data_IF_217332613261
#
_entry.id   IF_217332613261
#
_cell.length_a   1.000
_cell.length_b   1.000
_cell.length_c   1.000
_cell.angle_alpha   90.00
_cell.angle_beta   90.00
_cell.angle_gamma   90.00
#
_symmetry.space_group_name_H-M   'P 1'
#
loop_
_entity.id
_entity.type
_entity.pdbx_description
1 polymer ?
#
# COMPACT_ATOMS: atom_id res chain seq x y z
N UNK A 1 62.98 87.87 -61.22
CA UNK A 1 62.70 88.96 -59.58
C UNK A 1 61.38 87.95 -59.24
N UNK A 2 62.01 87.66 -58.22
CA UNK A 2 61.56 87.03 -56.70
C UNK A 2 60.08 87.26 -56.21
N UNK A 3 59.70 86.07 -55.49
CA UNK A 3 58.39 86.08 -54.41
C UNK A 3 57.52 85.74 -55.21
N UNK A 4 56.61 84.27 -54.86
CA UNK A 4 55.74 83.82 -53.56
C UNK A 4 55.95 82.57 -53.68
N UNK A 5 56.41 82.15 -52.79
CA UNK A 5 55.82 80.79 -52.30
C UNK A 5 55.98 80.39 -50.73
N UNK A 6 55.29 80.88 -50.01
CA UNK A 6 55.61 80.40 -48.59
C UNK A 6 54.72 80.00 -47.47
N UNK A 7 53.54 80.68 -48.29
CA UNK A 7 51.85 79.93 -47.40
C UNK A 7 50.95 79.28 -47.79
N UNK A 8 51.33 78.40 -48.90
CA UNK A 8 49.97 77.12 -49.63
C UNK A 8 50.71 75.92 -48.43
N UNK A 9 52.12 76.44 -48.03
CA UNK A 9 52.97 74.23 -47.47
C UNK A 9 52.37 74.45 -45.95
N UNK A 10 51.97 75.66 -45.15
CA UNK A 10 51.74 75.73 -43.55
C UNK A 10 50.17 75.28 -43.64
N UNK A 11 49.51 76.08 -44.59
CA UNK A 11 48.20 75.40 -44.76
C UNK A 11 47.31 73.78 -44.16
N UNK A 12 48.47 73.56 -45.41
CA UNK A 12 48.55 71.59 -46.10
C UNK A 12 48.88 71.00 -45.10
N UNK A 13 49.69 71.31 -44.19
CA UNK A 13 50.30 70.60 -42.45
C UNK A 13 48.97 70.98 -41.70
N UNK A 14 48.61 71.98 -41.36
CA UNK A 14 47.70 72.25 -40.77
C UNK A 14 46.69 71.37 -40.97
N UNK A 15 45.71 71.23 -42.11
CA UNK A 15 45.10 70.41 -42.64
C UNK A 15 44.94 68.91 -42.14
N UNK A 16 46.23 68.28 -42.52
CA UNK A 16 46.60 66.72 -42.44
C UNK A 16 46.53 66.86 -41.02
N UNK A 17 47.46 67.29 -40.17
CA UNK A 17 47.68 66.73 -39.03
C UNK A 17 46.08 66.84 -38.11
N UNK A 18 45.35 67.93 -38.36
CA UNK A 18 43.51 68.21 -38.15
C UNK A 18 43.13 66.28 -38.44
N UNK A 19 43.19 65.97 -39.24
CA UNK A 19 42.77 64.95 -39.76
C UNK A 19 43.33 64.15 -39.07
N UNK A 20 44.67 63.31 -38.69
CA UNK A 20 45.69 62.44 -38.08
C UNK A 20 44.91 62.55 -36.40
N UNK A 21 45.05 63.93 -36.13
CA UNK A 21 44.05 64.02 -34.61
C UNK A 21 42.86 63.84 -34.63
N UNK A 22 41.83 63.98 -35.72
CA UNK A 22 40.81 63.69 -35.61
C UNK A 22 40.76 61.72 -35.87
N UNK A 23 41.56 61.38 -36.70
CA UNK A 23 41.51 60.11 -37.20
C UNK A 23 42.02 59.32 -35.02
N UNK A 24 42.94 59.67 -34.31
CA UNK A 24 43.50 59.09 -33.05
C UNK A 24 41.78 59.43 -32.32
N UNK A 25 41.72 60.78 -31.96
CA UNK A 25 40.74 60.28 -31.50
C UNK A 25 39.66 59.43 -31.68
N UNK A 26 38.95 59.24 -32.74
CA UNK A 26 37.89 58.24 -33.09
C UNK A 26 38.30 57.38 -33.22
N UNK A 27 39.79 56.84 -32.99
CA UNK A 27 40.46 55.45 -32.91
C UNK A 27 40.34 55.12 -31.64
N UNK A 28 40.56 56.00 -30.57
CA UNK A 28 40.44 56.16 -28.86
C UNK A 28 39.24 55.91 -28.53
N UNK A 29 38.35 56.72 -29.28
CA UNK A 29 36.99 56.58 -28.84
C UNK A 29 36.09 55.31 -29.16
N UNK A 30 36.50 54.39 -30.11
CA UNK A 30 36.27 53.17 -30.71
C UNK A 30 36.48 52.05 -29.76
N UNK A 31 37.67 52.31 -29.89
CA UNK A 31 39.06 51.08 -29.11
C UNK A 31 37.79 50.36 -28.01
N UNK A 32 37.44 51.19 -27.02
CA UNK A 32 36.73 50.67 -25.66
C UNK A 32 35.56 50.28 -26.13
N UNK A 33 35.07 50.49 -26.86
CA UNK A 33 33.64 50.01 -27.36
C UNK A 33 33.93 48.67 -28.25
N UNK A 34 34.64 49.04 -29.30
CA UNK A 34 35.31 47.14 -29.71
C UNK A 34 35.55 46.45 -28.85
N UNK A 35 36.28 47.06 -27.72
CA UNK A 35 37.14 45.81 -27.04
C UNK A 35 35.65 45.33 -25.85
N UNK A 36 34.71 45.98 -25.95
CA UNK A 36 33.48 45.94 -25.03
C UNK A 36 32.95 44.56 -25.32
N UNK A 37 32.01 45.15 -26.80
CA UNK A 37 31.78 44.45 -28.01
C UNK A 37 32.20 42.78 -28.11
N UNK A 38 33.76 43.18 -28.16
CA UNK A 38 34.22 41.71 -28.27
C UNK A 38 34.48 40.94 -27.37
N UNK A 39 34.70 41.30 -26.26
CA UNK A 39 34.57 40.50 -24.55
C UNK A 39 33.18 40.25 -24.97
N UNK A 40 31.69 40.89 -24.99
CA UNK A 40 30.94 40.28 -24.55
C UNK A 40 30.52 39.47 -25.52
N UNK A 41 30.50 39.44 -26.90
CA UNK A 41 30.41 38.03 -27.57
C UNK A 41 31.04 36.82 -27.42
N UNK A 42 32.63 37.17 -26.81
CA UNK A 42 33.84 35.74 -26.30
C UNK A 42 32.90 35.32 -24.78
N UNK A 43 32.44 36.17 -23.88
CA UNK A 43 31.37 35.40 -22.73
C UNK A 43 30.40 34.94 -23.23
N UNK A 44 29.63 35.63 -24.09
CA UNK A 44 28.30 34.90 -24.92
C UNK A 44 28.89 33.55 -25.71
N UNK A 45 29.99 33.15 -26.27
CA UNK A 45 29.95 32.13 -26.89
C UNK A 45 30.72 31.10 -25.80
N UNK A 46 31.38 31.46 -24.83
CA UNK A 46 31.43 30.67 -23.58
C UNK A 46 30.52 29.92 -22.79
N UNK A 47 29.52 30.81 -22.75
CA UNK A 47 27.80 30.72 -22.09
C UNK A 47 27.48 29.21 -23.21
N UNK A 48 27.45 30.31 -24.16
CA UNK A 48 26.62 28.57 -25.16
C UNK A 48 27.88 27.59 -25.48
N UNK A 49 29.06 27.19 -25.17
CA UNK A 49 29.87 26.03 -25.42
C UNK A 49 29.71 25.07 -24.19
N UNK A 50 29.37 26.59 -22.89
CA UNK A 50 29.25 26.02 -21.23
C UNK A 50 27.97 24.75 -21.26
N UNK A 51 26.73 25.74 -21.99
CA UNK A 51 25.62 25.23 -21.97
C UNK A 51 25.04 23.97 -22.86
N UNK A 52 25.69 24.21 -23.86
CA UNK A 52 26.01 22.88 -25.10
C UNK A 52 26.69 21.76 -24.35
N UNK A 53 27.69 21.79 -23.55
CA UNK A 53 28.16 20.53 -22.67
C UNK A 53 27.62 20.11 -21.67
N UNK A 54 26.83 20.93 -20.69
CA UNK A 54 26.09 20.37 -19.64
C UNK A 54 24.70 19.75 -20.11
N UNK A 55 24.69 20.13 -21.22
CA UNK A 55 23.36 19.28 -22.60
C UNK A 55 23.77 18.13 -22.93
N UNK A 56 24.90 17.99 -23.25
CA UNK A 56 25.24 16.71 -23.58
C UNK A 56 25.68 16.02 -22.63
N UNK A 57 26.25 16.50 -21.26
CA UNK A 57 26.21 15.47 -20.23
C UNK A 57 24.96 14.99 -19.37
N UNK A 58 23.98 16.01 -19.47
CA UNK A 58 22.62 15.71 -18.55
C UNK A 58 21.89 14.50 -19.64
N UNK A 59 22.75 14.77 -21.16
CA UNK A 59 21.72 13.71 -22.33
C UNK A 59 22.12 12.23 -21.95
N UNK A 60 23.67 11.97 -21.53
CA UNK A 60 24.10 10.99 -21.36
C UNK A 60 23.99 10.20 -20.13
N UNK A 61 23.73 11.23 -18.91
CA UNK A 61 23.34 11.01 -18.00
C UNK A 61 22.10 10.14 -18.06
N UNK A 62 21.12 10.86 -18.46
CA UNK A 62 19.88 9.67 -18.88
C UNK A 62 20.05 8.62 -19.57
N UNK A 63 20.32 8.73 -20.93
CA UNK A 63 20.70 7.50 -21.55
C UNK A 63 21.58 6.51 -20.74
N UNK A 64 21.96 6.89 -19.62
CA UNK A 64 22.58 5.48 -18.77
C UNK A 64 21.84 5.24 -17.78
N UNK A 65 20.88 5.81 -17.40
CA UNK A 65 20.24 5.82 -16.38
C UNK A 65 18.80 5.01 -17.25
N UNK A 66 18.75 5.40 -18.29
CA UNK A 66 17.48 4.60 -19.36
C UNK A 66 17.96 3.03 -19.36
N UNK A 67 19.30 2.88 -20.01
CA UNK A 67 19.66 1.24 -20.17
C UNK A 67 19.88 0.61 -18.46
N UNK A 68 20.30 1.13 -18.13
CA UNK A 68 20.52 0.82 -16.56
C UNK A 68 18.95 -0.28 -16.21
N UNK A 69 18.06 1.44 -16.19
CA UNK A 69 16.47 0.52 -15.57
C UNK A 69 15.84 -0.21 -16.92
N UNK A 70 16.37 -0.81 -18.29
CA UNK A 70 16.35 -1.71 -19.25
C UNK A 70 16.65 -2.95 -18.77
N UNK A 71 18.35 -2.63 -18.59
CA UNK A 71 18.50 -3.89 -18.27
C UNK A 71 18.10 -4.82 -16.48
N UNK A 72 17.90 -3.63 -15.68
CA UNK A 72 16.98 -4.40 -14.58
C UNK A 72 15.88 -4.89 -14.68
N UNK A 73 15.12 -4.17 -15.58
CA UNK A 73 13.78 -4.73 -15.87
C UNK A 73 14.05 -6.51 -16.19
N UNK A 74 15.12 -6.83 -17.08
CA UNK A 74 15.36 -7.80 -17.99
C UNK A 74 15.54 -8.86 -16.90
N UNK A 75 16.59 -8.30 -16.04
CA UNK A 75 17.44 -9.33 -15.15
C UNK A 75 15.69 -9.87 -13.71
N UNK A 76 15.14 -8.82 -13.91
CA UNK A 76 13.72 -9.22 -12.44
C UNK A 76 13.10 -10.08 -13.59
N UNK A 77 12.62 -9.92 -14.83
CA UNK A 77 12.11 -10.81 -15.66
C UNK A 77 12.76 -11.97 -15.67
N UNK A 78 13.97 -12.17 -15.82
CA UNK A 78 14.93 -13.82 -15.72
C UNK A 78 14.68 -14.27 -14.34
N UNK A 79 14.69 -13.49 -13.59
CA UNK A 79 14.82 -13.79 -11.94
C UNK A 79 16.00 -14.01 -11.57
N UNK A 80 16.30 -13.27 -12.48
CA UNK A 80 18.39 -12.91 -11.59
C UNK A 80 18.20 -11.66 -10.89
N UNK A 81 17.88 -11.86 -9.26
CA UNK A 81 17.56 -10.76 -8.71
C UNK A 81 18.81 -10.36 -7.55
N UNK A 82 19.81 -11.07 -7.45
CA UNK A 82 21.38 -10.55 -7.45
C UNK A 82 21.87 -10.00 -8.81
N UNK A 83 21.58 -9.74 -9.75
CA UNK A 83 22.32 -9.18 -10.56
C UNK A 83 21.27 -7.90 -10.92
N UNK A 84 20.01 -8.10 -10.32
CA UNK A 84 19.14 -6.68 -10.56
C UNK A 84 19.40 -5.93 -9.52
N UNK A 85 19.95 -6.23 -7.96
CA UNK A 85 20.45 -5.50 -6.95
C UNK A 85 21.61 -4.78 -7.17
N UNK A 86 22.65 -5.39 -7.48
CA UNK A 86 23.32 -4.17 -7.92
C UNK A 86 23.13 -3.84 -9.39
N UNK A 87 22.03 -3.96 -9.97
CA UNK A 87 21.40 -2.90 -11.19
C UNK A 87 21.10 -2.01 -10.36
N UNK A 88 20.20 -1.88 -9.40
CA UNK A 88 19.23 -0.86 -8.83
C UNK A 88 20.10 -0.06 -8.22
N UNK A 89 21.29 -0.78 -7.28
CA UNK A 89 22.49 0.18 -6.97
C UNK A 89 23.30 0.78 -7.65
N UNK A 90 23.25 0.50 -8.82
CA UNK A 90 24.34 1.19 -9.36
C UNK A 90 23.14 2.86 -10.14
N UNK A 91 21.82 2.39 -10.54
CA UNK A 91 20.91 3.38 -10.50
C UNK A 91 20.65 4.39 -9.30
N UNK A 92 20.48 3.48 -8.08
CA UNK A 92 21.05 4.66 -6.93
C UNK A 92 22.01 5.56 -6.57
N UNK A 93 23.40 4.82 -7.10
CA UNK A 93 24.61 5.93 -7.05
C UNK A 93 24.34 7.03 -8.36
N UNK A 94 23.22 6.40 -9.43
CA UNK A 94 23.54 7.94 -10.16
C UNK A 94 22.46 8.95 -9.62
N UNK A 95 21.28 8.47 -9.16
CA UNK A 95 20.07 9.36 -8.68
C UNK A 95 20.09 9.04 -7.34
N UNK A 96 20.48 9.08 -5.99
CA UNK A 96 19.60 9.06 -4.98
C UNK A 96 18.61 9.96 -4.41
N UNK A 97 18.36 10.28 -5.26
CA UNK A 97 16.70 11.25 -4.63
C UNK A 97 15.44 11.10 -5.02
N UNK A 98 15.86 9.36 -6.06
CA UNK A 98 15.09 9.29 -6.71
C UNK A 98 13.84 8.16 -5.91
N UNK A 99 12.55 8.36 -5.62
CA UNK A 99 12.00 7.56 -4.75
C UNK A 99 11.43 5.91 -4.88
N UNK A 100 11.27 6.06 -6.77
CA UNK A 100 11.11 4.81 -7.11
C UNK A 100 12.58 3.75 -6.87
N UNK A 101 13.44 4.16 -7.28
CA UNK A 101 14.80 3.51 -6.85
C UNK A 101 14.47 2.66 -6.00
N UNK A 102 14.77 3.07 -4.71
CA UNK A 102 14.26 2.74 -3.47
C UNK A 102 13.09 1.40 -3.02
N UNK A 103 12.15 2.02 -4.18
CA UNK A 103 10.61 0.85 -4.28
C UNK A 103 10.87 -0.32 -4.95
N UNK A 104 11.59 0.49 -6.10
CA UNK A 104 12.31 -0.68 -6.45
C UNK A 104 13.28 -1.91 -5.91
N UNK A 105 13.85 -1.37 -4.96
CA UNK A 105 14.90 -2.09 -4.19
C UNK A 105 14.38 -3.11 -3.25
N UNK A 106 13.17 -2.35 -2.65
CA UNK A 106 12.47 -2.91 -1.79
C UNK A 106 11.67 -4.17 -2.38
N UNK A 107 10.76 -4.11 -3.20
CA UNK A 107 10.30 -4.90 -3.98
C UNK A 107 11.22 -6.18 -4.16
N UNK A 108 12.63 -5.79 -4.92
CA UNK A 108 13.93 -6.82 -4.38
C UNK A 108 14.39 -7.75 -3.42
N UNK A 109 14.00 -6.77 -2.52
CA UNK A 109 14.66 -7.19 -1.25
C UNK A 109 13.80 -8.17 -0.50
N UNK A 110 12.04 -8.02 -0.94
CA UNK A 110 11.22 -8.94 -0.75
C UNK A 110 11.05 -10.03 -1.35
N UNK A 111 11.37 -10.30 -2.32
CA UNK A 111 11.42 -11.07 -3.31
C UNK A 111 12.93 -12.10 -2.94
N UNK A 112 14.19 -11.93 -1.85
CA UNK A 112 15.02 -12.12 -1.38
C UNK A 112 14.70 -12.52 0.16
N UNK A 113 13.84 -12.38 0.68
CA UNK A 113 13.22 -12.32 1.65
C UNK A 113 14.07 -11.77 2.90
N UNK A 114 14.51 -10.48 2.49
CA UNK A 114 14.77 -9.66 3.43
C UNK A 114 14.26 -8.37 3.69
N UNK A 115 13.15 -8.79 4.41
CA UNK A 115 12.14 -7.89 4.98
C UNK A 115 13.02 -6.44 5.93
N UNK A 116 13.27 -6.14 6.61
CA UNK A 116 13.99 -5.26 7.35
C UNK A 116 14.85 -4.28 6.03
N UNK A 117 15.53 -5.01 5.46
CA UNK A 117 15.91 -3.93 4.31
C UNK A 117 14.82 -3.65 3.11
N UNK A 118 13.83 -4.55 3.14
CA UNK A 118 12.65 -3.95 2.31
C UNK A 118 12.39 -2.49 2.95
N UNK A 119 11.62 -3.01 4.45
CA UNK A 119 11.38 -1.60 5.04
C UNK A 119 11.85 -0.10 5.17
N UNK A 120 13.54 -0.29 5.29
CA UNK A 120 14.56 0.72 5.05
C UNK A 120 13.98 1.36 4.02
N UNK A 121 14.84 0.43 2.81
CA UNK A 121 14.27 1.36 1.76
C UNK A 121 12.61 2.40 1.40
N UNK A 122 11.20 1.47 2.00
CA UNK A 122 10.07 2.45 1.76
C UNK A 122 9.97 3.26 2.76
N UNK A 123 10.66 3.55 4.05
CA UNK A 123 11.15 4.49 4.41
C UNK A 123 11.73 5.50 3.80
N UNK A 124 12.54 4.96 3.32
CA UNK A 124 13.56 6.42 2.44
C UNK A 124 12.59 6.54 1.13
N UNK A 125 12.01 5.68 0.31
CA UNK A 125 10.95 5.91 -0.78
C UNK A 125 9.52 6.96 -0.10
N UNK A 126 9.22 6.40 0.87
CA UNK A 126 8.41 7.50 1.67
C UNK A 126 8.65 8.86 2.21
N UNK A 127 9.97 9.16 2.42
CA UNK A 127 10.58 10.49 2.93
C UNK A 127 10.78 11.45 1.53
N UNK A 128 11.15 10.78 0.55
CA UNK A 128 11.22 11.49 -0.48
C UNK A 128 10.12 11.75 -1.40
N UNK A 129 8.98 10.70 -1.15
CA UNK A 129 7.74 10.69 -1.73
C UNK A 129 6.85 10.72 -1.05
N UNK A 130 6.48 11.48 0.11
CA UNK A 130 5.01 10.81 1.03
C UNK A 130 3.93 10.87 0.39
N UNK A 131 3.44 11.26 -1.18
CA UNK A 131 2.43 10.27 -1.83
C UNK A 131 2.35 9.10 -2.63
N UNK A 132 3.28 8.75 -2.53
CA UNK A 132 3.64 7.16 -3.16
C UNK A 132 2.79 6.04 -2.67
N UNK A 133 1.46 5.90 -3.16
CA UNK A 133 0.41 5.10 -2.82
C UNK A 133 1.36 3.28 -2.75
N UNK A 134 1.77 3.08 -3.84
CA UNK A 134 2.67 1.76 -3.92
C UNK A 134 3.66 1.68 -2.72
N UNK A 135 4.13 2.41 -2.12
CA UNK A 135 5.18 2.45 -1.24
C UNK A 135 4.64 1.89 0.40
N UNK A 136 3.20 2.74 0.51
CA UNK A 136 2.29 2.55 1.33
C UNK A 136 1.66 1.04 1.01
N UNK A 137 1.27 0.71 0.11
CA UNK A 137 0.95 -0.64 0.16
C UNK A 137 1.75 -2.19 0.25
N UNK A 138 3.20 -1.82 -0.12
CA UNK A 138 4.02 -3.07 0.26
C UNK A 138 4.55 -2.95 1.32
N UNK A 139 4.81 -1.55 1.96
CA UNK A 139 5.18 -1.64 3.83
C UNK A 139 3.67 -2.05 4.55
N UNK A 140 2.58 -1.95 4.10
CA UNK A 140 1.66 -2.59 5.02
C UNK A 140 1.30 -4.05 4.97
N UNK A 141 1.41 -4.68 3.25
CA UNK A 141 1.91 -5.83 3.51
C UNK A 141 2.57 -6.51 4.10
N UNK A 142 3.88 -5.74 3.93
CA UNK A 142 4.80 -6.36 5.01
C UNK A 142 4.48 -6.44 6.49
N UNK A 143 4.13 -5.51 6.58
CA UNK A 143 3.73 -5.26 8.65
C UNK A 143 2.60 -6.22 8.55
N UNK A 144 1.65 -6.49 7.77
CA UNK A 144 0.48 -7.97 8.07
C UNK A 144 1.11 -8.73 8.44
N UNK A 145 1.98 -9.64 7.41
CA UNK A 145 3.22 -10.66 7.23
C UNK A 145 3.88 -10.71 8.71
N UNK A 146 3.97 -9.62 9.54
CA UNK A 146 4.62 -9.49 10.32
C UNK A 146 3.58 -9.42 11.63
N UNK A 147 2.17 -9.53 11.15
CA UNK A 147 1.20 -9.81 12.56
C UNK A 147 1.37 -7.82 13.38
N UNK A 148 2.04 -7.16 12.32
CA UNK A 148 1.91 -6.21 13.30
C UNK A 148 1.07 -4.66 12.65
N UNK A 149 -0.29 -5.22 12.58
CA UNK A 149 -1.24 -4.44 12.39
C UNK A 149 -1.81 -3.18 12.87
N UNK A 150 -1.12 -2.91 13.84
CA UNK A 150 -1.03 -1.32 14.02
C UNK A 150 -0.30 -0.44 12.65
N UNK A 151 1.07 -0.95 12.32
CA UNK A 151 1.41 -0.15 11.36
C UNK A 151 0.76 -0.55 10.29
N UNK A 152 0.35 -1.71 9.73
CA UNK A 152 -0.39 -1.65 8.35
C UNK A 152 -1.65 -1.32 8.35
N UNK A 153 -2.44 -0.81 9.56
CA UNK A 153 -3.27 -0.16 9.68
C UNK A 153 -3.49 1.60 9.06
N UNK A 154 -2.00 1.80 9.80
CA UNK A 154 -1.38 3.41 9.50
C UNK A 154 -1.24 3.47 8.17
N UNK A 155 -0.85 2.80 7.57
CA UNK A 155 -0.23 3.09 5.84
C UNK A 155 -1.67 2.89 4.91
N UNK A 156 -2.51 1.88 5.38
CA UNK A 156 -3.80 1.60 4.61
C UNK A 156 -4.85 2.85 4.73
N UNK A 157 -4.78 3.47 5.92
CA UNK A 157 -5.93 5.01 6.25
C UNK A 157 -4.89 5.80 5.58
N UNK A 158 -3.21 5.65 5.26
CA UNK A 158 -2.90 6.93 4.24
C UNK A 158 -3.42 6.67 3.05
N UNK A 159 -3.05 5.34 2.60
CA UNK A 159 -3.76 4.85 1.12
C UNK A 159 -5.15 5.75 0.84
N UNK A 160 -6.06 4.84 1.90
CA UNK A 160 -7.27 5.81 1.79
C UNK A 160 -7.65 7.23 1.49
N UNK A 161 -6.93 7.77 2.24
CA UNK A 161 -6.64 9.67 2.52
C UNK A 161 -6.41 10.13 1.15
N UNK A 162 -5.01 9.01 0.65
CA UNK A 162 -4.26 9.60 -0.41
C UNK A 162 -5.24 9.56 -2.27
N UNK A 163 -6.04 8.25 -2.29
CA UNK A 163 -7.31 7.94 -2.80
C UNK A 163 -7.97 7.33 -3.00
N UNK A 164 -9.12 7.94 -1.89
CA UNK A 164 -10.42 7.78 -1.40
C UNK A 164 -11.44 6.35 -2.59
N UNK A 165 -11.00 6.59 -3.61
CA UNK A 165 -11.63 5.99 -5.18
C UNK A 165 -11.00 4.30 -5.31
N UNK A 166 -9.89 4.22 -4.22
CA UNK A 166 -9.40 2.49 -3.89
C UNK A 166 -10.42 2.27 -2.71
N UNK A 167 -11.61 2.59 -3.23
CA UNK A 167 -12.12 2.13 -2.04
C UNK A 167 -12.19 0.36 -1.41
N UNK A 168 -11.46 -0.53 -2.30
CA UNK A 168 -11.16 -1.78 -1.46
C UNK A 168 -9.93 -1.80 -0.49
N UNK A 169 -9.41 -0.90 -0.26
CA UNK A 169 -8.82 -0.52 1.01
C UNK A 169 -9.19 -0.47 2.54
N UNK A 170 -10.30 -0.04 2.67
CA UNK A 170 -11.34 -0.33 3.56
C UNK A 170 -11.39 -1.64 3.79
N UNK A 171 -11.20 -2.51 3.33
CA UNK A 171 -11.26 -4.20 3.63
C UNK A 171 -10.53 -4.10 4.44
N UNK A 172 -8.80 -3.71 4.05
CA UNK A 172 -7.87 -4.27 4.84
C UNK A 172 -7.85 -3.21 6.14
N UNK A 173 -8.13 -2.04 6.12
CA UNK A 173 -8.73 -1.34 7.81
C UNK A 173 -9.76 -1.80 8.45
N UNK A 174 -10.38 -2.84 7.66
CA UNK A 174 -11.53 -3.59 9.05
C UNK A 174 -10.86 -4.70 9.50
N UNK A 175 -10.10 -5.04 8.51
CA UNK A 175 -9.42 -6.57 8.76
C UNK A 175 -8.35 -6.24 9.56
N UNK A 176 -7.33 -4.74 9.37
CA UNK A 176 -6.64 -4.74 10.40
C UNK A 176 -7.31 -4.80 11.95
N UNK A 177 -8.34 -3.68 12.10
CA UNK A 177 -9.10 -3.71 12.91
C UNK A 177 -9.62 -4.97 13.67
N UNK A 178 -10.01 -5.65 13.21
CA UNK A 178 -10.67 -7.38 13.22
C UNK A 178 -9.15 -8.11 14.16
N UNK A 179 -8.40 -7.95 13.42
CA UNK A 179 -6.92 -8.81 13.72
C UNK A 179 -6.35 -7.82 15.26
N UNK A 180 -6.53 -6.94 15.74
CA UNK A 180 -6.48 -6.08 16.70
C UNK A 180 -7.31 -6.55 17.96
N UNK A 181 -8.22 -7.07 17.53
CA UNK A 181 -9.81 -7.33 18.01
C UNK A 181 -10.30 -5.89 18.87
N UNK A 182 -10.21 -4.99 18.03
CA UNK A 182 -11.15 -3.78 17.98
C UNK A 182 -12.15 -3.85 16.70
N UNK A 183 -13.36 -4.55 17.23
CA UNK A 183 -14.86 -5.10 16.31
C UNK A 183 -15.18 -4.09 16.07
N UNK A 184 -15.43 -2.65 17.21
CA UNK A 184 -16.50 -1.70 16.68
C UNK A 184 -15.86 -0.88 15.53
N UNK A 185 -14.87 -0.83 15.67
CA UNK A 185 -13.63 0.16 14.58
C UNK A 185 -13.96 -0.89 13.00
N UNK A 186 -13.85 -2.08 13.31
CA UNK A 186 -13.92 -3.39 12.13
C UNK A 186 -15.34 -2.99 11.56
N UNK A 187 -16.26 -3.22 12.55
CA UNK A 187 -17.67 -3.47 11.69
C UNK A 187 -18.15 -1.61 11.11
N UNK A 188 -17.07 -0.64 11.69
CA UNK A 188 -17.46 0.60 11.16
C UNK A 188 -16.64 0.63 9.41
N UNK A 189 -15.84 0.34 9.58
CA UNK A 189 -14.79 0.15 8.10
C UNK A 189 -15.65 -0.71 7.25
N UNK A 190 -16.02 -1.93 7.81
CA UNK A 190 -16.84 -3.18 6.94
C UNK A 190 -18.15 -2.13 6.51
N UNK A 191 -18.81 -1.62 7.58
CA UNK A 191 -20.48 -0.43 7.15
C UNK A 191 -19.64 0.27 5.75
N UNK A 192 -18.55 1.03 5.59
CA UNK A 192 -18.39 1.82 5.08
C UNK A 192 -17.58 1.04 3.62
N UNK A 193 -17.39 0.27 3.94
CA UNK A 193 -16.70 -0.69 2.61
C UNK A 193 -17.89 -1.45 1.93
N UNK A 194 -19.24 -1.67 2.58
CA UNK A 194 -20.37 -1.89 2.21
C UNK A 194 -21.03 -0.74 1.19
N UNK A 195 -20.58 0.17 1.79
CA UNK A 195 -21.27 1.54 0.84
C UNK A 195 -20.88 1.22 -0.35
N UNK A 196 -19.64 1.41 -0.55
CA UNK A 196 -18.79 1.77 -1.54
C UNK A 196 -18.59 0.34 -2.28
N UNK A 197 -18.58 -0.47 -2.03
CA UNK A 197 -18.28 -2.04 -2.62
C UNK A 197 -19.61 -2.93 -2.91
N UNK A 198 -20.58 -2.52 -3.35
CA UNK A 198 -21.80 -3.31 -3.65
C UNK A 198 -21.77 -4.80 -3.96
N UNK A 199 -20.09 -5.13 -5.05
CA UNK A 199 -20.25 -6.66 -5.55
C UNK A 199 -19.33 -7.45 -4.61
N UNK A 200 -19.39 -7.02 -3.14
CA UNK A 200 -18.07 -7.72 -2.45
C UNK A 200 -19.07 -7.69 -0.96
N UNK A 201 -20.79 -7.56 -1.13
CA UNK A 201 -21.37 -7.26 -0.23
C UNK A 201 -21.66 -8.28 0.99
N UNK A 202 -21.59 -9.88 0.11
CA UNK A 202 -21.98 -11.31 0.39
C UNK A 202 -20.36 -11.23 1.44
N UNK A 203 -19.39 -11.04 1.09
CA UNK A 203 -18.09 -11.20 1.39
C UNK A 203 -17.91 -10.13 3.04
N UNK A 204 -18.13 -8.86 2.79
CA UNK A 204 -18.24 -7.83 3.93
C UNK A 204 -19.29 -8.28 4.71
N UNK A 205 -20.09 -8.65 4.67
CA UNK A 205 -21.60 -9.09 5.57
C UNK A 205 -20.78 -10.37 6.10
N UNK A 206 -20.37 -11.26 6.03
CA UNK A 206 -19.46 -12.41 6.73
C UNK A 206 -18.74 -12.04 7.67
N UNK A 207 -17.64 -10.98 6.99
CA UNK A 207 -16.51 -11.01 7.92
C UNK A 207 -16.89 -9.86 9.04
N UNK A 208 -17.82 -9.01 8.86
CA UNK A 208 -18.53 -8.17 9.54
C UNK A 208 -19.69 -9.06 10.84
N UNK A 209 -20.29 -9.85 10.16
CA UNK A 209 -21.29 -10.82 11.10
C UNK A 209 -19.89 -11.32 12.08
N UNK A 210 -19.10 -12.19 11.50
CA UNK A 210 -17.64 -12.33 12.66
C UNK A 210 -17.55 -11.34 13.96
N UNK A 211 -17.09 -10.14 13.47
CA UNK A 211 -17.21 -8.78 14.41
C UNK A 211 -17.94 -8.91 15.24
N UNK A 212 -19.24 -8.56 14.79
CA UNK A 212 -20.56 -8.87 15.53
C UNK A 212 -20.57 -9.87 16.54
N UNK A 213 -20.73 -11.37 16.22
CA UNK A 213 -20.66 -12.52 16.86
C UNK A 213 -19.72 -12.37 18.01
N UNK A 214 -18.02 -12.06 17.85
CA UNK A 214 -17.31 -11.57 18.83
C UNK A 214 -17.66 -10.49 19.80
N UNK A 215 -18.83 -9.48 19.79
CA UNK A 215 -19.38 -9.04 20.41
C UNK A 215 -20.16 -9.16 21.40
N UNK A 216 -20.97 -10.36 20.50
CA UNK A 216 -21.97 -11.29 21.53
C UNK A 216 -23.41 -10.44 20.86
N UNK A 217 -22.88 -9.32 19.53
CA UNK A 217 -24.53 -8.62 19.14
C UNK A 217 -24.74 -9.78 17.78
N UNK A 218 -25.74 -11.32 18.62
CA UNK A 218 -25.91 -12.80 17.68
C UNK A 218 -27.16 -11.91 16.49
N UNK A 219 -28.11 -10.69 16.64
CA UNK A 219 -29.17 -10.64 16.05
C UNK A 219 -28.58 -9.90 14.64
N UNK A 220 -27.75 -8.89 14.98
CA UNK A 220 -27.02 -8.60 13.37
C UNK A 220 -26.15 -9.26 13.01
N UNK A 221 -25.45 -9.87 13.80
CA UNK A 221 -24.57 -11.25 12.84
C UNK A 221 -24.72 -12.44 12.11
N UNK A 222 -26.14 -12.21 13.02
CA UNK A 222 -27.16 -13.47 12.11
C UNK A 222 -27.65 -12.83 10.94
N UNK A 223 -28.28 -11.86 11.06
CA UNK A 223 -28.61 -10.69 9.87
C UNK A 223 -27.98 -10.76 8.09
N UNK A 224 -26.40 -10.83 8.90
CA UNK A 224 -25.05 -10.72 7.87
C UNK A 224 -24.92 -11.96 7.27
N UNK A 225 -24.81 -12.86 8.50
CA UNK A 225 -24.67 -14.47 8.07
C UNK A 225 -25.63 -14.89 7.06
N UNK A 226 -27.13 -14.83 7.46
CA UNK A 226 -28.11 -15.09 6.50
C UNK A 226 -27.51 -14.68 4.81
N UNK A 227 -26.79 -13.27 4.62
CA UNK A 227 -27.06 -12.55 3.23
C UNK A 227 -26.09 -13.56 2.54
N UNK A 228 -24.91 -13.93 3.73
CA UNK A 228 -23.31 -14.50 3.20
C UNK A 228 -24.04 -16.15 2.80
N UNK A 229 -25.43 -16.65 3.39
CA UNK A 229 -25.40 -18.07 3.63
C UNK A 229 -25.62 -18.75 1.95
N UNK A 230 -26.69 -18.14 1.12
CA UNK A 230 -27.25 -18.09 -0.17
C UNK A 230 -25.96 -18.69 -1.38
N UNK A 231 -24.78 -17.90 -0.81
CA UNK A 231 -23.30 -18.62 -1.54
C UNK A 231 -22.76 -19.68 -1.39
N UNK A 232 -22.71 -20.45 -0.30
CA UNK A 232 -22.52 -21.96 -0.11
C UNK A 232 -23.34 -22.41 0.99
N UNK A 233 -24.19 -22.78 0.92
CA UNK A 233 -25.13 -23.47 2.21
C UNK A 233 -24.64 -24.82 2.56
N UNK A 234 -24.13 -25.48 2.41
CA UNK A 234 -22.91 -26.57 2.55
C UNK A 234 -22.20 -26.13 3.76
N UNK A 235 -21.44 -24.93 3.89
CA UNK A 235 -20.44 -24.10 4.36
C UNK A 235 -20.83 -24.42 5.70
N UNK A 236 -19.58 -25.93 6.84
CA UNK A 236 -20.09 -25.74 7.87
C UNK A 236 -19.81 -24.70 9.17
N UNK A 237 -18.62 -23.74 8.88
CA UNK A 237 -18.49 -23.30 9.31
C UNK A 237 -19.28 -22.05 9.49
N UNK A 238 -20.14 -21.65 8.61
CA UNK A 238 -20.95 -20.79 8.17
C UNK A 238 -22.12 -20.92 9.01
N UNK A 239 -22.33 -22.43 8.92
CA UNK A 239 -24.02 -23.32 9.45
C UNK A 239 -23.81 -23.24 11.28
N UNK A 240 -22.61 -23.50 11.27
CA UNK A 240 -22.14 -23.90 13.29
C UNK A 240 -22.56 -21.89 13.83
N UNK A 241 -21.88 -20.87 13.19
CA UNK A 241 -21.99 -20.03 13.36
C UNK A 241 -22.99 -18.94 13.41
N UNK A 242 -23.93 -19.60 12.12
CA UNK A 242 -25.72 -19.04 12.28
C UNK A 242 -26.55 -20.21 13.30
N UNK A 243 -26.28 -21.42 13.56
CA UNK A 243 -26.73 -22.47 14.71
C UNK A 243 -26.41 -21.50 15.83
N UNK A 244 -25.05 -20.96 16.33
CA UNK A 244 -24.94 -20.35 17.65
C UNK A 244 -25.63 -18.77 17.74
N UNK A 245 -25.74 -18.33 16.35
CA UNK A 245 -26.60 -16.87 16.13
C UNK A 245 -28.12 -17.08 16.99
N UNK A 246 -28.34 -17.99 16.42
CA UNK A 246 -30.04 -18.35 16.78
C UNK A 246 -30.35 -18.79 18.21
N UNK A 247 -29.72 -19.94 18.70
CA UNK A 247 -29.71 -19.99 19.98
C UNK A 247 -29.33 -18.92 20.87
N UNK A 248 -28.22 -17.89 20.73
CA UNK A 248 -27.82 -17.02 21.95
C UNK A 248 -28.63 -15.74 21.64
N UNK A 249 -30.12 -15.86 20.86
CA UNK A 249 -30.95 -14.73 20.65
C UNK A 249 -31.67 -14.57 22.07
N UNK A 250 -32.01 -12.96 22.24
CA UNK A 250 -32.66 -12.75 23.29
C UNK A 250 -34.08 -13.82 23.80
N UNK A 251 -34.78 -14.91 22.69
CA UNK A 251 -35.49 -15.64 23.14
C UNK A 251 -35.65 -16.87 22.35
N UNK A 252 -34.25 -16.79 21.78
CA UNK A 252 -33.61 -18.38 21.36
C UNK A 252 -34.19 -19.09 20.43
N UNK A 253 -34.02 -19.22 19.22
CA UNK A 253 -34.99 -20.07 18.37
C UNK A 253 -34.36 -21.37 18.20
N UNK A 254 -34.57 -22.28 19.11
CA UNK A 254 -33.81 -23.33 19.21
C UNK A 254 -34.20 -24.18 17.87
N UNK A 255 -35.07 -24.40 17.47
CA UNK A 255 -35.75 -25.16 16.07
C UNK A 255 -35.04 -24.97 15.15
N UNK A 256 -34.41 -23.69 14.71
CA UNK A 256 -33.62 -23.38 13.64
C UNK A 256 -32.06 -23.73 14.37
N UNK A 257 -31.82 -23.26 15.20
CA UNK A 257 -30.68 -23.53 15.68
C UNK A 257 -30.06 -24.94 15.71
N UNK A 258 -30.66 -26.00 15.87
CA UNK A 258 -31.09 -27.32 15.44
C UNK A 258 -30.47 -27.80 13.90
N UNK A 259 -31.49 -26.81 13.08
CA UNK A 259 -30.96 -27.65 11.52
C UNK A 259 -29.74 -26.73 11.65
N UNK A 260 -29.27 -25.92 11.39
CA UNK A 260 -27.94 -25.54 11.03
C UNK A 260 -26.99 -26.09 11.73
N UNK A 261 -27.15 -26.34 12.98
CA UNK A 261 -26.34 -27.07 14.01
C UNK A 261 -25.78 -28.67 12.71
N UNK A 262 -27.13 -29.09 12.96
CA UNK A 262 -26.98 -30.30 12.59
C UNK A 262 -26.35 -30.46 10.58
N UNK A 263 -26.52 -29.25 9.96
CA UNK A 263 -25.48 -28.97 8.99
C UNK A 263 -24.29 -29.24 9.49
N UNK A 264 -23.59 -28.35 10.02
CA UNK A 264 -22.17 -27.91 10.58
C UNK A 264 -21.85 -29.54 10.95
N UNK A 265 -22.77 -30.60 11.71
CA UNK A 265 -22.23 -31.24 12.58
C UNK A 265 -21.65 -32.28 10.92
N UNK A 266 -23.18 -32.26 9.89
CA UNK A 266 -22.92 -33.45 8.70
C UNK A 266 -21.42 -32.97 7.59
N UNK A 267 -21.36 -31.66 7.81
CA UNK A 267 -19.91 -30.69 7.16
C UNK A 267 -18.93 -30.84 7.99
N UNK A 268 -18.91 -32.00 9.17
CA UNK A 268 -18.01 -32.36 10.23
C UNK A 268 -16.80 -31.10 10.96
N UNK A 269 -17.69 -29.61 10.83
CA UNK A 269 -17.10 -28.83 11.52
C UNK A 269 -17.36 -28.42 12.68
N UNK A 270 -16.40 -28.76 13.54
CA UNK A 270 -16.57 -28.69 14.97
C UNK A 270 -17.37 -29.63 15.95
N UNK A 271 -17.06 -30.91 15.11
CA UNK A 271 -19.15 -31.47 15.14
C UNK A 271 -18.98 -31.99 17.06
N UNK A 272 -18.08 -32.13 17.37
CA UNK A 272 -18.06 -31.81 19.16
C UNK A 272 -18.98 -30.58 20.05
N UNK A 273 -18.27 -29.87 19.25
CA UNK A 273 -19.35 -28.42 19.77
C UNK A 273 -20.17 -28.21 19.17
N UNK A 274 -20.67 -29.08 17.89
CA UNK A 274 -21.53 -28.41 17.63
C UNK A 274 -22.59 -29.30 17.95
N UNK A 275 -22.61 -30.44 18.14
CA UNK A 275 -22.91 -31.66 19.15
C UNK A 275 -23.56 -31.06 20.61
N UNK A 276 -22.70 -30.50 21.31
CA UNK A 276 -23.00 -29.71 22.77
C UNK A 276 -24.30 -28.88 22.30
N UNK A 277 -23.46 -28.15 21.31
CA UNK A 277 -24.56 -26.52 21.11
C UNK A 277 -26.57 -26.97 20.84
N UNK A 278 -26.33 -28.22 20.01
CA UNK A 278 -27.51 -29.20 19.61
C UNK A 278 -27.65 -29.40 20.54
N UNK A 279 -27.04 -30.24 21.32
CA UNK A 279 -27.74 -30.81 22.30
C UNK A 279 -28.20 -30.12 23.96
N UNK A 280 -27.70 -28.33 24.17
CA UNK A 280 -28.38 -27.65 24.78
C UNK A 280 -29.64 -27.69 23.95
N UNK A 281 -29.94 -26.89 22.72
CA UNK A 281 -31.22 -26.75 22.58
C UNK A 281 -31.90 -27.65 22.04
N UNK A 282 -32.11 -28.92 22.02
CA UNK A 282 -33.03 -30.41 22.54
C UNK A 282 -33.19 -30.48 23.44
N UNK A 283 -32.93 -29.65 24.55
CA UNK A 283 -33.08 -29.69 26.30
C UNK A 283 -34.03 -28.74 26.40
N UNK A 284 -33.90 -27.36 25.69
CA UNK A 284 -34.76 -26.02 25.47
C UNK A 284 -36.56 -26.51 24.59
N UNK A 285 -36.31 -27.51 24.09
CA UNK A 285 -37.03 -28.08 22.66
C UNK A 285 -37.62 -29.53 23.70
N UNK A 286 -37.34 -29.93 24.79
CA UNK A 286 -37.65 -30.90 25.41
C UNK A 286 -37.35 -32.33 25.22
N UNK A 287 -36.44 -32.37 24.21
CA UNK A 287 -36.11 -33.60 23.58
C UNK A 287 -34.58 -34.14 24.07
N UNK A 288 -34.72 -34.84 25.27
CA UNK A 288 -34.04 -35.07 26.12
C UNK A 288 -32.80 -36.38 25.62
N UNK A 289 -34.06 -37.34 25.04
CA UNK A 289 -33.21 -38.31 24.80
C UNK A 289 -32.16 -38.25 23.63
N UNK A 290 -32.39 -37.00 22.62
CA UNK A 290 -31.58 -36.66 21.21
C UNK A 290 -30.62 -35.83 22.11
N UNK A 291 -31.11 -34.82 23.32
CA UNK A 291 -29.76 -34.40 23.81
C UNK A 291 -28.20 -34.87 24.43
N UNK A 292 -28.98 -36.39 25.30
CA UNK A 292 -28.49 -37.23 25.54
C UNK A 292 -27.71 -37.68 24.65
N UNK A 293 -27.87 -37.85 23.70
CA UNK A 293 -27.04 -38.69 22.43
C UNK A 293 -25.95 -37.70 21.94
N UNK A 294 -26.27 -36.52 22.08
CA UNK A 294 -25.45 -35.57 21.31
C UNK A 294 -24.44 -35.35 22.29
N UNK A 295 -24.95 -35.13 23.54
CA UNK A 295 -23.44 -35.08 24.86
C UNK A 295 -23.06 -36.45 24.68
N UNK A 296 -23.74 -37.75 24.80
CA UNK A 296 -22.26 -38.70 24.95
C UNK A 296 -21.82 -38.87 23.59
N UNK A 297 -22.31 -38.20 22.39
CA UNK A 297 -21.31 -38.16 21.66
C UNK A 297 -19.67 -36.92 21.63
N UNK A 298 -20.11 -36.24 22.53
CA UNK A 298 -19.60 -35.24 22.82
C UNK A 298 -18.25 -35.81 23.80
N UNK A 299 -18.38 -36.93 24.67
CA UNK A 299 -18.12 -37.68 25.64
C UNK A 299 -17.33 -38.47 25.15
N UNK A 300 -17.62 -39.20 24.13
CA UNK A 300 -16.60 -40.06 22.96
C UNK A 300 -15.80 -39.34 22.21
N UNK A 301 -16.19 -38.33 21.85
CA UNK A 301 -15.24 -37.99 20.76
C UNK A 301 -14.41 -36.35 20.79
N UNK A 302 -14.60 -35.66 21.65
CA UNK A 302 -14.37 -34.53 22.13
C UNK A 302 -12.59 -34.84 22.90
N UNK A 303 -11.76 -34.06 22.43
CA UNK A 303 -10.61 -33.77 23.03
C UNK A 303 -10.21 -32.83 24.11
N UNK A 304 -11.44 -31.90 23.75
CA UNK A 304 -11.38 -30.60 24.83
C UNK A 304 -12.00 -31.23 26.22
N UNK A 305 -11.05 -30.95 27.62
CA UNK A 305 -11.37 -31.42 28.90
C UNK A 305 -12.70 -30.99 29.27
N UNK A 306 -12.56 -29.53 28.80
CA UNK A 306 -13.39 -28.43 29.80
C UNK A 306 -14.88 -28.61 29.61
N UNK A 307 -15.02 -28.74 28.11
CA UNK A 307 -15.83 -28.95 27.14
C UNK A 307 -16.51 -30.78 28.10
N UNK A 308 -15.71 -31.52 28.12
CA UNK A 308 -16.37 -33.12 28.38
C UNK A 308 -16.72 -32.64 30.20
N UNK A 309 -16.41 -31.84 30.97
CA UNK A 309 -16.42 -32.04 32.22
C UNK A 309 -17.88 -31.16 32.14
N UNK A 310 -18.38 -29.75 31.08
CA UNK A 310 -19.62 -29.40 31.47
C UNK A 310 -20.27 -30.68 30.87
N UNK A 311 -20.17 -30.87 30.17
CA UNK A 311 -21.14 -32.18 29.27
C UNK A 311 -21.56 -33.63 30.18
N UNK A 312 -20.44 -33.82 31.05
CA UNK A 312 -20.73 -35.08 32.14
C UNK A 312 -21.62 -34.29 32.92
N UNK A 313 -21.55 -33.30 33.60
CA UNK A 313 -22.41 -32.32 34.42
C UNK A 313 -24.30 -32.53 33.95
N UNK A 314 -23.86 -32.18 32.49
CA UNK A 314 -25.49 -32.02 32.29
C UNK A 314 -25.83 -33.47 32.10
N UNK A 315 -24.84 -34.31 31.41
CA UNK A 315 -25.69 -35.69 31.85
C UNK A 315 -26.45 -36.64 32.90
N UNK A 316 -25.13 -35.72 33.92
CA UNK A 316 -25.42 -36.78 35.05
C UNK A 316 -26.99 -36.06 35.87
N UNK A 317 -27.17 -35.07 35.24
CA UNK A 317 -28.81 -33.97 35.67
C UNK A 317 -29.51 -34.89 35.17
N UNK A 318 -29.57 -35.32 33.77
CA UNK A 318 -30.33 -36.13 32.92
C UNK A 318 -31.07 -36.87 33.56
N UNK A 319 -30.07 -38.16 34.31
CA UNK A 319 -30.08 -39.11 35.05
C UNK A 319 -31.04 -39.13 36.57
N UNK A 320 -31.48 -38.09 36.61
CA UNK A 320 -31.95 -37.61 37.93
C UNK A 320 -33.61 -37.52 37.57
#
# INVERSE_FOLDING_TARGET
>A
MRHHNGHTGFFFRIHTRRKEIALILVISMCLPYLSATFLEHYEQRRARQAAELLQEQQQQALEEQNTALEHFSELVTRSDYTAALDEINHLLSLDSANPQYYLKRAGLQVLLHNTDAAVTDLDTTLRLDPALYDAYQLRAQLSEENADYQNALADYQTMYALDPAQADVLMYIADCYQQQMDYENAINAYNTAEAALPEYREAIAYARGVCRYSTEDFKQALADFLKYADTDPADGELNFLIGSCYMNLEQGDYPAAISYLTTAIEAGYSADLASYNRGICYLHTDQADLAAADFEYVMANSTDSQLKTDTQSILDQLKQ
#
